data_IF_846421799759
#
_entry.id   IF_846421799759
#
_cell.length_a   1.000
_cell.length_b   1.000
_cell.length_c   1.000
_cell.angle_alpha   90.00
_cell.angle_beta   90.00
_cell.angle_gamma   90.00
#
_symmetry.space_group_name_H-M   'P 1'
#
loop_
_entity.id
_entity.type
_entity.pdbx_description
1 polymer ?
#
# COMPACT_ATOMS: atom_id res chain seq x y z
N UNK A 1 0.30 13.06 9.19
CA UNK A 1 1.01 12.52 8.05
C UNK A 1 0.30 13.42 6.93
N UNK A 2 1.33 14.82 6.33
CA UNK A 2 0.76 15.52 5.00
C UNK A 2 0.82 15.28 3.88
N UNK A 3 1.11 15.79 2.29
CA UNK A 3 1.11 15.20 1.60
C UNK A 3 2.77 15.73 1.19
N UNK A 4 2.66 16.81 1.97
CA UNK A 4 4.30 17.82 1.81
C UNK A 4 5.89 16.72 2.48
N UNK A 5 4.97 16.24 3.61
CA UNK A 5 5.94 15.56 4.30
C UNK A 5 6.49 14.07 3.67
N UNK A 6 5.39 13.63 2.78
CA UNK A 6 5.96 12.33 1.80
C UNK A 6 6.35 12.69 0.75
N UNK A 7 6.05 13.35 0.14
CA UNK A 7 6.54 13.86 -1.00
C UNK A 7 8.22 14.35 -0.36
N UNK A 8 8.33 15.32 0.34
CA UNK A 8 9.94 15.78 0.66
C UNK A 8 10.93 14.01 0.93
N UNK A 9 10.09 13.14 1.89
CA UNK A 9 10.47 12.06 2.44
C UNK A 9 11.31 10.91 0.73
N UNK A 10 10.02 10.66 -0.09
CA UNK A 10 10.13 10.12 -1.04
C UNK A 10 11.74 11.18 -2.22
N UNK A 11 11.58 12.46 -2.40
CA UNK A 11 12.71 12.82 -2.97
C UNK A 11 14.00 12.85 -2.28
N UNK A 12 13.87 12.64 -1.14
CA UNK A 12 15.29 12.20 -0.39
C UNK A 12 15.61 11.14 -0.38
N UNK A 13 14.59 10.22 -0.24
CA UNK A 13 15.05 8.67 -0.43
C UNK A 13 15.29 8.24 -2.10
N UNK A 14 14.95 9.21 -3.34
CA UNK A 14 15.34 8.93 -4.33
C UNK A 14 16.60 9.64 -4.58
N UNK A 15 17.04 10.52 -4.09
CA UNK A 15 18.39 11.32 -3.92
C UNK A 15 19.63 10.12 -3.39
N UNK A 16 19.05 9.46 -2.63
CA UNK A 16 19.92 8.38 -1.49
C UNK A 16 20.06 6.95 -2.11
N UNK A 17 18.88 7.41 -2.71
CA UNK A 17 18.85 5.74 -3.59
C UNK A 17 18.28 4.31 -2.76
N UNK A 18 18.33 4.89 -1.47
CA UNK A 18 17.68 3.80 -0.25
C UNK A 18 15.91 4.30 0.14
N UNK A 19 14.97 3.55 0.54
CA UNK A 19 14.10 3.85 1.02
C UNK A 19 14.23 4.11 2.48
N UNK A 20 13.96 5.45 2.93
CA UNK A 20 14.29 5.18 4.73
C UNK A 20 13.05 4.68 5.60
N UNK A 21 13.21 4.50 6.87
CA UNK A 21 12.39 3.96 7.96
C UNK A 21 11.43 5.02 7.95
N UNK A 22 11.32 6.08 7.97
CA UNK A 22 10.16 7.15 7.83
C UNK A 22 9.49 6.86 6.67
N UNK A 23 9.78 6.53 5.67
CA UNK A 23 8.65 6.48 4.32
C UNK A 23 8.15 5.43 4.37
N UNK A 24 8.60 4.46 4.84
CA UNK A 24 8.15 3.01 5.37
C UNK A 24 6.94 3.20 6.48
N UNK A 25 7.06 3.59 7.68
CA UNK A 25 6.27 3.92 8.39
C UNK A 25 4.94 4.98 7.70
N UNK A 26 5.01 5.59 6.75
CA UNK A 26 4.58 6.31 6.81
C UNK A 26 3.51 5.56 5.26
N UNK A 27 3.85 4.39 4.74
CA UNK A 27 3.31 3.43 3.47
C UNK A 27 2.41 2.47 4.84
N UNK A 28 2.95 2.54 5.90
CA UNK A 28 2.23 1.34 6.48
C UNK A 28 0.54 1.93 7.26
N UNK A 29 1.29 3.38 7.32
CA UNK A 29 0.21 4.58 8.11
C UNK A 29 -0.87 4.78 6.93
N UNK A 30 -0.52 5.09 5.86
CA UNK A 30 -1.32 4.74 4.73
C UNK A 30 -2.37 3.46 4.22
N UNK A 31 -1.51 2.82 4.42
CA UNK A 31 -2.29 0.98 4.05
C UNK A 31 -3.15 0.57 5.06
N UNK A 32 -2.62 0.71 6.25
CA UNK A 32 -3.92 0.82 7.33
C UNK A 32 -4.85 1.75 7.29
N UNK A 33 -5.30 3.43 6.62
CA UNK A 33 -6.32 3.81 6.84
C UNK A 33 -7.00 3.80 6.01
N UNK A 34 -6.69 3.22 4.51
CA UNK A 34 -7.12 2.76 3.68
C UNK A 34 -7.91 1.03 3.98
N UNK A 35 -7.23 0.54 4.75
CA UNK A 35 -7.53 -1.41 4.86
C UNK A 35 -8.97 -0.42 5.49
N UNK A 36 -8.75 0.01 6.34
CA UNK A 36 -10.03 0.58 7.54
C UNK A 36 -11.63 0.68 6.53
N UNK A 37 -11.31 1.28 5.52
CA UNK A 37 -12.72 1.42 4.58
C UNK A 37 -13.00 0.14 4.21
N UNK A 38 -12.55 -0.88 3.57
CA UNK A 38 -13.00 -1.91 3.33
C UNK A 38 -13.69 -2.87 4.45
N UNK A 39 -14.51 -3.73 3.72
CA UNK A 39 -14.93 -4.77 4.32
C UNK A 39 -14.65 -6.14 4.36
N UNK A 40 -13.96 -6.82 5.30
CA UNK A 40 -13.72 -8.42 5.31
C UNK A 40 -14.44 -9.16 6.22
N UNK A 41 -14.76 -10.75 5.73
CA UNK A 41 -15.26 -11.41 7.04
C UNK A 41 -14.32 -12.25 8.02
N UNK A 42 -13.04 -12.29 7.43
CA UNK A 42 -11.92 -11.96 8.18
C UNK A 42 -10.96 -11.39 8.48
N UNK A 43 -10.73 -10.99 9.52
CA UNK A 43 -9.67 -9.96 9.84
C UNK A 43 -8.07 -10.39 9.90
N UNK A 44 -8.24 -11.38 9.44
CA UNK A 44 -6.58 -11.99 8.98
C UNK A 44 -6.55 -11.58 7.54
N UNK A 45 -7.57 -11.91 6.57
CA UNK A 45 -7.27 -11.47 5.32
C UNK A 45 -6.75 -9.67 4.92
N UNK A 46 -7.24 -9.11 5.84
CA UNK A 46 -7.48 -7.74 5.89
C UNK A 46 -5.51 -7.47 5.90
N UNK A 47 -5.29 -8.24 7.42
CA UNK A 47 -3.85 -8.03 7.41
C UNK A 47 -2.96 -8.18 6.20
N UNK A 48 -3.38 -9.48 5.82
CA UNK A 48 -2.34 -10.05 4.58
C UNK A 48 -2.73 -9.07 3.37
N UNK A 49 -3.60 -8.70 2.48
CA UNK A 49 -3.96 -7.55 1.97
C UNK A 49 -2.97 -6.46 2.28
N UNK A 50 -3.13 -5.63 3.76
CA UNK A 50 -1.88 -4.94 3.71
C UNK A 50 -0.72 -4.85 3.75
N UNK A 51 -0.25 -6.35 4.36
CA UNK A 51 1.38 -6.40 4.06
C UNK A 51 2.02 -6.88 2.43
N UNK A 52 0.73 -7.29 1.55
CA UNK A 52 0.68 -6.79 0.00
C UNK A 52 1.01 -5.79 -0.42
N UNK A 53 -0.03 -4.85 0.19
CA UNK A 53 0.14 -3.24 -0.41
C UNK A 53 1.27 -2.39 0.11
N UNK A 54 1.61 -2.70 1.80
CA UNK A 54 3.07 -2.43 1.52
C UNK A 54 3.75 -3.02 1.44
N UNK A 55 4.64 -4.12 0.41
CA UNK A 55 5.15 -4.47 0.27
C UNK A 55 5.14 -4.28 -1.59
N UNK A 56 4.42 -3.63 -2.06
CA UNK A 56 4.15 -3.31 -3.48
C UNK A 56 4.52 -1.54 -2.81
N UNK A 57 4.35 -0.77 -1.87
CA UNK A 57 4.99 0.03 -2.30
C UNK A 57 6.28 0.02 -2.00
N UNK A 58 7.03 -0.95 -1.23
CA UNK A 58 8.46 -0.65 -1.12
C UNK A 58 9.28 -1.31 -2.76
N UNK A 59 8.37 -1.98 -3.26
CA UNK A 59 8.77 -2.43 -4.43
C UNK A 59 8.73 -1.34 -5.90
N UNK A 60 8.08 -0.18 -5.52
CA UNK A 60 7.38 0.62 -6.51
C UNK A 60 7.52 2.70 -6.70
N UNK A 61 8.09 2.50 -5.04
CA UNK A 61 7.79 4.25 -4.87
C UNK A 61 9.29 4.53 -5.55
N UNK A 62 10.39 4.02 -6.16
CA UNK A 62 10.79 4.69 -7.16
C UNK A 62 10.55 5.58 -8.34
N UNK A 63 9.31 4.59 -8.73
CA UNK A 63 8.16 5.14 -9.64
C UNK A 63 7.47 6.80 -9.41
N UNK A 64 8.06 7.64 -7.82
CA UNK A 64 7.27 8.04 -8.09
C UNK A 64 7.87 9.23 -8.99
N UNK A 65 7.12 10.21 -9.70
CA UNK A 65 8.22 11.14 -10.40
C UNK A 65 8.08 12.67 -9.63
N UNK A 66 9.02 13.22 -9.09
CA UNK A 66 8.65 14.79 -8.43
C UNK A 66 7.96 15.78 -9.46
N UNK A 67 8.00 15.79 -10.64
CA UNK A 67 7.10 16.89 -10.98
C UNK A 67 5.09 16.54 -10.78
N UNK A 68 4.64 15.75 -10.50
CA UNK A 68 4.23 15.48 -9.71
C UNK A 68 3.57 15.71 -8.33
N UNK A 69 3.18 17.32 -7.95
CA UNK A 69 2.70 17.20 -6.45
C UNK A 69 2.67 16.28 -5.22
N UNK A 70 1.62 15.41 -5.85
CA UNK A 70 0.81 14.89 -5.12
C UNK A 70 1.14 13.53 -4.91
N UNK A 71 2.33 13.23 -4.02
CA UNK A 71 3.15 11.69 -3.45
C UNK A 71 1.86 10.91 -2.68
N UNK A 72 0.55 11.54 -2.11
CA UNK A 72 -0.65 10.65 -1.80
C UNK A 72 -0.92 9.94 -2.83
N UNK A 73 -1.46 10.53 -3.87
CA UNK A 73 -2.36 9.87 -5.23
C UNK A 73 -1.62 8.20 -5.51
N UNK A 74 0.17 9.27 -6.01
CA UNK A 74 0.56 8.01 -6.54
C UNK A 74 1.27 7.25 -5.37
N UNK A 75 0.99 6.77 -4.07
CA UNK A 75 1.25 5.59 -3.27
C UNK A 75 -0.28 5.43 -2.92
N UNK A 76 -1.10 6.09 -3.03
CA UNK A 76 -2.80 5.88 -2.70
C UNK A 76 -3.17 4.57 -3.53
N UNK A 77 -2.33 4.84 -5.14
CA UNK A 77 -3.11 3.70 -6.30
C UNK A 77 -2.38 2.57 -5.97
N UNK A 78 -0.91 2.61 -5.63
CA UNK A 78 0.01 1.74 -5.24
C UNK A 78 -1.10 0.22 -4.13
N UNK A 79 -0.88 1.36 -2.85
CA UNK A 79 -2.03 0.55 -1.89
C UNK A 79 -3.42 0.01 -2.51
N UNK A 80 -4.26 0.46 -3.45
CA UNK A 80 -5.20 -0.05 -4.22
C UNK A 80 -5.31 -1.41 -4.63
N UNK A 81 -3.83 -1.22 -5.24
CA UNK A 81 -3.69 -2.31 -6.22
C UNK A 81 -3.58 -3.29 -5.40
N UNK A 82 -2.42 -3.25 -4.64
CA UNK A 82 -1.63 -3.82 -3.41
C UNK A 82 -2.99 -4.71 -3.03
N UNK A 83 -3.83 -4.08 -1.85
CA UNK A 83 -5.39 -4.38 -1.57
C UNK A 83 -5.77 -5.35 -2.48
N UNK A 84 -6.22 -4.90 -3.66
CA UNK A 84 -6.79 -5.93 -4.57
C UNK A 84 -5.94 -7.16 -5.39
N UNK A 85 -4.86 -6.80 -5.36
CA UNK A 85 -3.96 -7.97 -5.68
C UNK A 85 -3.79 -9.09 -4.44
N UNK A 86 -3.55 -8.80 -3.15
CA UNK A 86 -3.72 -9.50 -1.82
C UNK A 86 -5.42 -10.52 -1.81
N UNK A 87 -6.27 -9.50 -2.40
CA UNK A 87 -8.15 -10.19 -2.19
C UNK A 87 -7.76 -11.07 -3.61
N UNK A 88 -7.42 -11.02 -4.14
CA UNK A 88 -7.06 -12.11 -5.46
C UNK A 88 -6.70 -12.89 -5.20
N UNK A 89 -5.19 -13.08 -4.66
CA UNK A 89 -4.55 -14.19 -4.14
C UNK A 89 -5.19 -15.14 -3.17
N UNK A 90 -5.95 -14.27 -2.26
CA UNK A 90 -6.79 -15.54 -1.57
C UNK A 90 -8.17 -15.83 -2.24
N UNK A 91 -8.76 -15.18 -3.00
CA UNK A 91 -10.21 -15.62 -3.38
C UNK A 91 -10.46 -15.88 -4.83
N UNK A 92 -9.52 -15.78 -5.90
CA UNK A 92 -9.27 -15.89 -7.30
C UNK A 92 -9.51 -17.09 -7.74
N UNK A 93 -9.03 -18.33 -7.14
CA UNK A 93 -9.14 -19.92 -7.14
C UNK A 93 -10.41 -20.19 -6.81
N UNK A 94 -10.84 -19.57 -5.96
CA UNK A 94 -12.08 -20.42 -5.14
C UNK A 94 -13.00 -20.06 -5.32
N UNK A 95 -14.27 -20.41 -5.45
CA UNK A 95 -15.67 -20.42 -5.32
C UNK A 95 -15.97 -19.47 -3.54
N UNK A 96 -16.56 -18.90 -4.06
CA UNK A 96 -17.08 -17.85 -2.60
C UNK A 96 -17.26 -19.03 -1.73
N UNK A 97 -17.90 -20.17 -1.77
CA UNK A 97 -18.87 -21.36 -1.10
C UNK A 97 -18.19 -21.99 -0.24
N UNK A 98 -16.92 -22.10 -0.62
CA UNK A 98 -15.65 -23.48 -0.23
C UNK A 98 -14.59 -22.68 1.02
N UNK A 99 -14.87 -21.61 0.96
CA UNK A 99 -13.91 -20.97 2.23
C UNK A 99 -14.56 -21.46 3.79
N UNK A 100 -16.19 -21.36 4.24
CA UNK A 100 -16.91 -21.78 4.99
C UNK A 100 -17.85 -22.76 4.98
N UNK A 101 -17.36 -23.37 4.43
CA UNK A 101 -17.70 -25.23 4.91
C UNK A 101 -16.28 -25.49 5.48
#
# INVERSE_FOLDING_TARGET
MKNKDLREELIRCKEEGELSRAAIDMFMLMSERFGQKLTYVIEADRSDCKATAIMDCYQYWRGYNPEYPNAFAYITQIIKNGYAKGYRKLYGKMALSQKYL
#
